data_IF_307009435655
#
_entry.id   IF_307009435655
#
_cell.length_a   1.000
_cell.length_b   1.000
_cell.length_c   1.000
_cell.angle_alpha   90.00
_cell.angle_beta   90.00
_cell.angle_gamma   90.00
#
_symmetry.space_group_name_H-M   'P 1'
#
loop_
_entity.id
_entity.type
_entity.pdbx_description
1 polymer ?
#
# COMPACT_ATOMS: atom_id res chain seq x y z
N UNK A 1 3.56 9.16 -13.36
CA UNK A 1 2.54 8.69 -12.01
C UNK A 1 2.30 9.66 -10.24
N UNK A 2 1.46 10.32 -10.24
CA UNK A 2 1.20 11.32 -9.21
C UNK A 2 0.74 9.76 -8.20
N UNK A 3 1.62 9.92 -7.30
CA UNK A 3 1.17 9.16 -6.04
C UNK A 3 0.33 9.94 -4.89
N UNK A 4 -0.34 9.31 -3.76
CA UNK A 4 -1.41 9.79 -3.17
C UNK A 4 0.01 10.23 -2.06
N UNK A 5 0.65 9.71 -1.83
CA UNK A 5 1.65 9.74 -0.32
C UNK A 5 3.46 10.01 -1.40
N UNK A 6 4.00 10.98 -0.19
CA UNK A 6 5.43 11.21 -0.87
C UNK A 6 6.24 9.94 -0.95
N UNK A 7 6.45 8.91 0.05
CA UNK A 7 7.21 8.01 0.28
C UNK A 7 6.62 7.01 0.20
N UNK A 8 5.08 6.34 0.42
CA UNK A 8 4.71 5.17 0.38
C UNK A 8 3.85 5.40 -1.10
N UNK A 9 3.51 3.96 -1.59
CA UNK A 9 2.90 3.56 -2.90
C UNK A 9 1.84 2.33 -2.34
N UNK A 10 0.21 2.90 -2.57
CA UNK A 10 -0.27 1.77 -2.46
C UNK A 10 -1.26 1.92 -3.65
N UNK A 11 -1.69 0.20 -3.86
CA UNK A 11 -2.41 0.05 -5.23
C UNK A 11 -3.20 -0.77 -4.99
N UNK A 12 -4.40 -1.40 -5.88
CA UNK A 12 -4.77 -2.54 -5.56
C UNK A 12 -4.91 -3.63 -7.20
N UNK A 13 -3.67 -4.30 -6.44
CA UNK A 13 -3.94 -5.82 -7.36
C UNK A 13 -4.28 -6.83 -7.86
N UNK A 14 -6.03 -6.94 -8.42
CA UNK A 14 -6.55 -8.35 -8.32
C UNK A 14 -5.80 -9.66 -8.91
N UNK A 15 -4.50 -9.35 -10.15
CA UNK A 15 -3.51 -10.35 -10.42
C UNK A 15 -2.84 -11.37 -9.58
N UNK A 16 -2.56 -11.16 -8.23
CA UNK A 16 -1.71 -11.71 -6.97
C UNK A 16 -2.69 -12.80 -7.04
N UNK A 17 -1.58 -14.00 -6.56
CA UNK A 17 -2.61 -15.45 -6.17
C UNK A 17 -2.90 -15.66 -4.90
N UNK A 18 -2.17 -14.43 -3.92
CA UNK A 18 -1.96 -14.87 -2.34
C UNK A 18 -3.58 -14.33 -2.10
N UNK A 19 -4.40 -13.99 -2.59
CA UNK A 19 -5.55 -13.25 -1.94
C UNK A 19 -5.46 -12.19 -1.34
N UNK A 20 -4.42 -11.44 -1.25
CA UNK A 20 -4.15 -10.10 -0.57
C UNK A 20 -3.55 -8.84 -2.00
N UNK A 21 -4.61 -8.11 -2.18
CA UNK A 21 -4.63 -7.61 -3.63
C UNK A 21 -4.29 -6.01 -3.29
N UNK A 22 -3.92 -5.60 -1.88
CA UNK A 22 -3.83 -4.35 -1.71
C UNK A 22 -2.26 -4.38 -1.31
N UNK A 23 -1.54 -3.47 -2.35
CA UNK A 23 -0.08 -3.68 -2.37
C UNK A 23 0.31 -2.22 -1.63
N UNK A 24 1.33 -2.37 -0.58
CA UNK A 24 2.06 -1.24 0.54
C UNK A 24 3.07 -1.23 -0.10
N UNK A 25 3.51 -0.36 -0.83
CA UNK A 25 5.52 -0.20 -1.13
C UNK A 25 6.24 0.74 -0.68
N UNK A 26 7.17 1.30 -0.04
CA UNK A 26 7.84 2.73 -0.10
C UNK A 26 8.70 2.54 -1.45
N UNK A 27 9.13 3.93 -1.75
CA UNK A 27 9.85 4.29 -1.98
C UNK A 27 11.29 4.50 -1.56
N UNK A 28 12.92 4.23 -2.41
CA UNK A 28 13.58 4.61 -2.02
C UNK A 28 14.56 5.97 -2.08
N UNK A 29 14.73 6.66 -0.73
CA UNK A 29 15.37 8.18 -0.85
C UNK A 29 16.83 8.13 -1.95
N UNK A 30 16.61 8.44 -2.91
CA UNK A 30 17.93 8.41 -3.48
C UNK A 30 18.04 7.45 -4.66
N UNK A 31 17.26 6.52 -4.60
CA UNK A 31 17.30 5.54 -5.69
C UNK A 31 16.67 6.45 -7.58
N UNK A 32 17.13 6.11 -8.21
CA UNK A 32 16.43 6.41 -9.56
C UNK A 32 14.91 5.91 -9.83
N UNK A 33 13.94 7.01 -9.73
CA UNK A 33 12.83 7.01 -9.22
C UNK A 33 11.82 5.73 -10.06
N UNK A 34 12.29 4.54 -9.94
CA UNK A 34 11.15 3.38 -10.24
C UNK A 34 11.12 2.19 -9.26
N UNK A 35 12.72 2.56 -8.17
CA UNK A 35 12.82 1.37 -7.17
C UNK A 35 11.84 1.19 -6.43
N UNK A 36 10.94 1.10 -5.96
CA UNK A 36 9.85 0.11 -4.96
C UNK A 36 10.02 -0.69 -4.00
N UNK A 37 9.85 -0.87 -3.11
CA UNK A 37 10.22 -2.13 -1.92
C UNK A 37 8.85 -2.37 -1.32
N UNK A 38 8.41 -3.28 -1.90
CA UNK A 38 6.81 -4.02 -1.31
C UNK A 38 7.21 -4.08 0.07
N UNK A 39 6.60 -3.66 1.11
CA UNK A 39 6.15 -3.45 2.39
C UNK A 39 5.34 -4.53 2.67
N UNK A 40 4.31 -4.55 2.76
CA UNK A 40 3.31 -6.28 2.28
C UNK A 40 2.19 -5.79 1.74
N UNK A 41 1.33 -7.17 1.83
CA UNK A 41 0.05 -7.03 0.96
C UNK A 41 -1.33 -7.11 1.62
N UNK A 42 -1.95 -6.73 1.67
CA UNK A 42 -2.89 -6.87 2.77
C UNK A 42 -4.48 -7.60 1.45
N UNK A 43 -5.45 -8.55 2.74
CA UNK A 43 -6.60 -9.00 2.06
C UNK A 43 -7.50 -7.82 2.13
N UNK A 44 -8.68 -8.55 1.52
CA UNK A 44 -9.87 -7.10 1.71
C UNK A 44 -10.23 -6.97 3.25
N UNK A 45 -10.12 -8.55 3.72
CA UNK A 45 -10.44 -8.24 5.11
C UNK A 45 -9.73 -7.08 6.44
N UNK A 46 -8.42 -7.73 5.74
CA UNK A 46 -7.13 -6.77 6.62
C UNK A 46 -7.20 -5.13 5.97
N UNK A 47 -7.39 -4.85 5.11
CA UNK A 47 -7.42 -3.87 4.55
C UNK A 47 -8.53 -3.13 5.30
N UNK A 48 -9.99 -3.47 5.65
CA UNK A 48 -11.06 -2.96 6.04
C UNK A 48 -10.16 -2.90 7.58
N UNK A 49 -10.12 -3.51 8.06
CA UNK A 49 -9.32 -3.37 10.06
C UNK A 49 -8.46 -2.12 9.30
N UNK A 50 -7.57 -2.02 8.43
CA UNK A 50 -6.89 -1.04 8.40
C UNK A 50 -8.11 0.23 8.37
N UNK A 51 -8.73 0.10 7.77
CA UNK A 51 -9.56 1.57 7.31
C UNK A 51 -10.20 2.12 8.46
N UNK A 52 -10.69 0.89 9.16
CA UNK A 52 -11.63 1.38 10.20
C UNK A 52 -10.69 2.11 11.68
N UNK A 53 -9.43 1.10 11.99
CA UNK A 53 -8.37 1.30 12.38
C UNK A 53 -8.36 2.93 12.65
N UNK A 54 -8.07 3.35 11.04
CA UNK A 54 -7.29 4.75 10.71
C UNK A 54 -8.61 5.75 11.30
N UNK A 55 -10.04 5.25 10.36
CA UNK A 55 -10.70 5.87 11.09
C UNK A 55 -11.05 6.32 12.42
N UNK A 56 -10.84 5.57 13.25
CA UNK A 56 -10.73 5.52 14.76
C UNK A 56 -10.00 6.61 15.05
N UNK A 57 -8.74 6.82 14.83
CA UNK A 57 -7.80 7.86 14.87
C UNK A 57 -8.04 9.06 14.44
N UNK A 58 -8.20 9.03 12.98
CA UNK A 58 -8.18 10.55 12.36
C UNK A 58 -9.37 11.24 13.19
N UNK A 59 -10.72 10.73 13.66
CA UNK A 59 -11.54 11.85 13.96
C UNK A 59 -11.30 12.60 15.05
#
# INVERSE_FOLDING_TARGET
>A
MDTMFENIDIWYDDTLDDNKPFVVACRDRGATSEERWVLASLSNAEAKKLYEYLQEHLN
#
